data_IF_680487916071
#
_entry.id   IF_680487916071
#
_cell.length_a   1.000
_cell.length_b   1.000
_cell.length_c   1.000
_cell.angle_alpha   90.00
_cell.angle_beta   90.00
_cell.angle_gamma   90.00
#
_symmetry.space_group_name_H-M   'P 1'
#
loop_
_entity.id
_entity.type
_entity.pdbx_description
1 polymer ?
#
# COMPACT_ATOMS: atom_id res chain seq x y z
N UNK A 1 -8.91 41.91 47.54
CA UNK A 1 -8.48 40.99 46.64
C UNK A 1 -9.28 39.98 47.07
N UNK A 2 -10.37 39.42 46.07
CA UNK A 2 -10.92 37.92 46.17
C UNK A 2 -10.11 37.05 46.47
N UNK A 3 -10.54 36.02 47.50
CA UNK A 3 -10.18 34.92 47.08
C UNK A 3 -10.76 33.88 46.13
N UNK A 4 -10.41 33.58 44.88
CA UNK A 4 -10.64 32.57 44.58
C UNK A 4 -10.76 30.92 45.40
N UNK A 5 -12.10 30.50 44.85
CA UNK A 5 -12.10 28.92 45.67
C UNK A 5 -10.55 27.60 44.86
N UNK A 6 -9.52 27.94 45.22
CA UNK A 6 -8.78 26.33 44.99
C UNK A 6 -9.70 25.24 44.61
N UNK A 7 -9.79 24.98 43.09
CA UNK A 7 -10.44 24.30 42.32
C UNK A 7 -9.48 23.05 42.95
N UNK A 8 -9.98 21.74 43.64
CA UNK A 8 -9.52 20.67 43.70
C UNK A 8 -9.25 20.18 42.61
N UNK A 9 -7.38 19.60 42.57
CA UNK A 9 -6.83 18.88 41.72
C UNK A 9 -7.46 17.62 41.55
N UNK A 10 -8.20 16.71 40.76
CA UNK A 10 -8.45 15.50 40.42
C UNK A 10 -7.53 14.68 40.97
N UNK A 11 -7.91 13.95 41.66
CA UNK A 11 -6.81 12.65 42.20
C UNK A 11 -6.27 11.91 41.32
N UNK A 12 -4.80 12.14 41.29
CA UNK A 12 -4.35 11.47 40.27
C UNK A 12 -4.73 9.57 40.28
N UNK A 13 -5.10 9.03 39.77
CA UNK A 13 -5.47 7.60 39.73
C UNK A 13 -4.51 6.75 39.65
N UNK A 14 -4.48 5.53 40.55
CA UNK A 14 -3.20 4.74 40.34
C UNK A 14 -3.81 3.70 39.51
N UNK A 15 -2.77 3.83 38.44
CA UNK A 15 -2.73 3.08 37.25
C UNK A 15 -3.54 1.56 37.65
N UNK A 16 -4.70 1.50 37.23
CA UNK A 16 -4.94 -0.09 37.26
C UNK A 16 -4.55 -0.97 36.55
N UNK A 17 -3.61 -1.62 36.77
CA UNK A 17 -2.82 -2.89 36.53
C UNK A 17 -4.10 -3.51 35.44
N UNK A 18 -3.47 -3.77 34.23
CA UNK A 18 -4.80 -4.55 33.35
C UNK A 18 -4.97 -5.71 33.82
N UNK A 19 -5.61 -6.23 33.57
CA UNK A 19 -6.18 -7.76 33.86
C UNK A 19 -5.69 -8.21 32.88
N UNK A 20 -4.83 -9.68 33.50
CA UNK A 20 -3.94 -10.47 32.14
C UNK A 20 -4.60 -10.34 30.98
N UNK A 21 -6.01 -11.27 30.22
CA UNK A 21 -6.25 -10.90 29.17
C UNK A 21 -6.24 -10.08 28.49
N UNK A 22 -6.82 -8.18 28.76
CA UNK A 22 -6.18 -7.18 28.15
C UNK A 22 -4.56 -7.66 27.87
N UNK A 23 -3.92 -7.70 28.96
CA UNK A 23 -2.41 -7.54 29.24
C UNK A 23 -1.80 -8.28 27.85
N UNK A 24 -2.35 -9.79 27.27
CA UNK A 24 -2.07 -10.74 26.54
C UNK A 24 -2.66 -9.76 24.92
N UNK A 25 -3.65 -9.40 24.85
CA UNK A 25 -4.34 -8.84 23.89
C UNK A 25 -3.83 -7.70 23.21
N UNK A 26 -2.85 -6.29 24.15
CA UNK A 26 -2.31 -5.92 23.95
C UNK A 26 -1.36 -6.13 24.00
N UNK A 27 -0.51 -6.88 24.08
CA UNK A 27 0.87 -7.45 23.97
C UNK A 27 1.36 -8.25 22.78
N UNK A 28 0.50 -8.97 22.00
CA UNK A 28 0.13 -9.59 20.92
C UNK A 28 0.36 -8.55 19.86
N UNK A 29 0.08 -6.97 20.01
CA UNK A 29 0.50 -6.10 19.05
C UNK A 29 1.97 -6.30 18.42
N UNK A 30 3.28 -6.57 19.18
CA UNK A 30 4.45 -6.76 19.15
C UNK A 30 4.74 -7.75 18.43
N UNK A 31 4.44 -9.02 18.09
CA UNK A 31 3.92 -10.12 17.27
C UNK A 31 4.29 -9.21 15.78
N UNK A 32 3.90 -8.74 15.50
CA UNK A 32 3.55 -7.89 14.39
C UNK A 32 5.03 -7.36 13.68
N UNK A 33 5.77 -6.99 14.68
CA UNK A 33 7.16 -6.56 14.28
C UNK A 33 7.67 -7.02 13.80
N UNK A 34 8.19 -8.85 14.22
CA UNK A 34 9.07 -9.16 13.50
C UNK A 34 8.99 -9.37 12.08
N UNK A 35 7.39 -9.58 11.69
CA UNK A 35 6.80 -9.64 10.28
C UNK A 35 7.35 -8.52 9.40
N UNK A 36 7.78 -7.64 9.87
CA UNK A 36 7.10 -6.10 9.48
C UNK A 36 8.95 -5.92 9.13
N UNK A 37 9.82 -6.53 9.84
CA UNK A 37 11.38 -6.33 10.11
C UNK A 37 11.77 -7.72 8.29
N UNK A 38 10.97 -8.63 8.90
CA UNK A 38 10.89 -9.63 7.32
C UNK A 38 10.37 -9.09 6.08
N UNK A 39 9.80 -8.36 5.99
CA UNK A 39 9.18 -7.72 4.87
C UNK A 39 10.25 -6.72 4.67
N UNK A 40 11.07 -5.83 5.11
CA UNK A 40 12.34 -5.14 4.99
C UNK A 40 13.44 -6.06 4.38
N UNK A 41 13.32 -6.64 4.76
CA UNK A 41 14.40 -7.83 4.31
C UNK A 41 14.15 -8.12 3.19
N UNK A 42 12.97 -8.94 2.97
CA UNK A 42 12.06 -9.20 1.12
C UNK A 42 12.58 -7.76 0.82
N UNK A 43 11.99 -6.76 0.94
CA UNK A 43 11.96 -5.63 -0.12
C UNK A 43 13.77 -5.48 -0.29
N UNK A 44 14.76 -5.78 0.41
CA UNK A 44 16.24 -6.07 0.35
C UNK A 44 16.36 -6.46 -1.28
N UNK A 45 15.89 -7.80 -1.23
CA UNK A 45 16.24 -8.45 -1.63
C UNK A 45 15.45 -8.67 -3.45
N UNK A 46 14.01 -7.66 -3.28
CA UNK A 46 13.99 -7.14 -4.46
C UNK A 46 14.75 -6.11 -4.86
N UNK A 47 15.43 -4.89 -3.90
CA UNK A 47 16.30 -4.24 -4.72
C UNK A 47 17.82 -4.46 -5.26
N UNK A 48 18.37 -6.19 -4.56
CA UNK A 48 19.35 -6.69 -5.06
C UNK A 48 18.43 -7.16 -6.64
N UNK A 49 17.32 -7.83 -7.19
CA UNK A 49 16.98 -8.33 -7.97
C UNK A 49 16.90 -6.76 -9.17
N UNK A 50 16.48 -6.24 -8.68
CA UNK A 50 16.20 -4.69 -9.59
C UNK A 50 17.75 -4.12 -10.40
N UNK A 51 18.55 -4.11 -9.53
CA UNK A 51 19.85 -4.13 -9.77
C UNK A 51 20.58 -5.19 -10.85
N UNK A 52 20.54 -6.11 -10.47
CA UNK A 52 20.62 -7.28 -11.44
C UNK A 52 19.75 -7.56 -12.60
N UNK A 53 18.58 -7.09 -12.67
CA UNK A 53 17.44 -7.55 -14.05
C UNK A 53 18.33 -5.95 -14.56
N UNK A 54 18.62 -4.90 -14.12
CA UNK A 54 19.08 -3.01 -14.58
C UNK A 54 20.45 -3.77 -15.16
N UNK A 55 21.25 -4.27 -14.57
CA UNK A 55 22.88 -4.51 -14.77
C UNK A 55 22.80 -5.52 -16.17
N UNK A 56 21.91 -6.60 -16.36
CA UNK A 56 21.63 -7.33 -17.27
C UNK A 56 20.91 -6.49 -19.02
N UNK A 57 19.95 -5.74 -18.69
CA UNK A 57 19.56 -4.83 -19.45
C UNK A 57 20.63 -3.64 -19.94
N UNK A 58 21.41 -3.13 -19.17
CA UNK A 58 22.48 -2.66 -20.18
C UNK A 58 23.67 -3.16 -20.16
N UNK A 59 23.96 -4.37 -19.95
CA UNK A 59 24.97 -5.05 -20.42
C UNK A 59 24.54 -5.90 -22.01
N UNK A 60 23.47 -5.93 -22.11
CA UNK A 60 22.87 -6.47 -23.85
C UNK A 60 22.06 -5.78 -24.19
N UNK A 61 22.05 -4.18 -23.81
CA UNK A 61 21.80 -3.33 -24.65
C UNK A 61 21.44 -2.98 -25.91
N UNK A 62 22.49 -3.21 -26.58
CA UNK A 62 22.87 -3.42 -28.21
C UNK A 62 22.67 -4.81 -28.78
N UNK A 63 22.65 -5.85 -27.91
CA UNK A 63 21.91 -7.36 -28.56
C UNK A 63 20.34 -7.58 -28.56
N UNK A 64 19.91 -6.83 -27.79
CA UNK A 64 18.65 -7.04 -27.70
C UNK A 64 17.39 -6.41 -28.57
N UNK A 65 16.51 -6.91 -29.47
CA UNK A 65 15.15 -6.32 -29.90
C UNK A 65 14.62 -5.38 -29.09
N UNK A 66 13.85 -4.21 -29.88
CA UNK A 66 13.36 -3.64 -29.41
C UNK A 66 12.34 -4.11 -27.99
N UNK A 67 11.57 -5.06 -28.45
CA UNK A 67 10.68 -6.10 -27.65
C UNK A 67 11.46 -6.58 -26.77
N UNK A 68 11.99 -7.21 -26.47
CA UNK A 68 13.31 -7.20 -25.27
C UNK A 68 13.80 -6.55 -24.45
N UNK A 69 13.99 -5.32 -25.09
CA UNK A 69 14.38 -3.85 -23.91
C UNK A 69 13.00 -3.62 -23.51
N UNK A 70 11.77 -3.58 -24.70
CA UNK A 70 10.29 -3.59 -23.86
C UNK A 70 9.94 -4.06 -22.61
N UNK A 71 10.23 -5.58 -22.88
CA UNK A 71 10.18 -5.86 -21.98
C UNK A 71 10.52 -6.34 -20.74
N UNK A 72 12.12 -6.26 -21.07
CA UNK A 72 12.79 -6.09 -20.10
C UNK A 72 12.74 -4.58 -19.09
N UNK A 73 12.19 -3.50 -19.71
CA UNK A 73 11.57 -2.01 -18.91
C UNK A 73 10.60 -2.51 -18.09
N UNK A 74 9.24 -3.24 -18.76
CA UNK A 74 8.23 -3.56 -18.02
C UNK A 74 8.40 -4.61 -16.74
N UNK A 75 9.82 -4.87 -16.80
CA UNK A 75 9.64 -6.34 -16.05
C UNK A 75 10.50 -5.33 -14.50
N UNK A 76 11.94 -4.25 -14.53
CA UNK A 76 11.58 -3.17 -13.90
C UNK A 76 10.50 -2.66 -12.67
N UNK A 77 9.80 -2.29 -13.99
CA UNK A 77 8.74 -1.32 -13.56
C UNK A 77 7.74 -2.12 -12.64
N UNK A 78 7.62 -3.32 -12.85
CA UNK A 78 6.84 -3.82 -11.80
C UNK A 78 7.72 -4.59 -10.40
N UNK A 79 8.82 -4.43 -10.75
CA UNK A 79 9.45 -4.88 -8.98
C UNK A 79 9.40 -3.68 -8.25
N UNK A 80 9.57 -2.47 -9.28
CA UNK A 80 9.09 -1.04 -8.48
C UNK A 80 7.67 -0.88 -8.06
N UNK A 81 7.05 -1.16 -8.78
CA UNK A 81 4.98 -1.43 -8.31
C UNK A 81 5.00 -2.22 -6.95
N UNK A 82 5.94 -3.95 -6.81
CA UNK A 82 5.55 -4.38 -5.81
C UNK A 82 6.42 -3.76 -4.77
N UNK A 83 7.27 -3.39 -5.15
CA UNK A 83 7.95 -2.46 -3.87
C UNK A 83 7.36 -1.59 -2.87
N UNK A 84 6.78 -0.61 -3.93
CA UNK A 84 6.07 0.71 -3.54
C UNK A 84 4.78 0.17 -2.60
N UNK A 85 4.19 -1.03 -2.99
CA UNK A 85 2.70 -1.81 -2.15
C UNK A 85 3.22 -2.03 -1.22
N UNK A 86 4.95 -2.93 -1.31
CA UNK A 86 5.64 -3.34 0.04
C UNK A 86 5.58 -2.23 1.58
N UNK A 87 6.18 -0.97 0.57
CA UNK A 87 6.50 0.28 1.72
C UNK A 87 5.76 0.97 2.57
N UNK A 88 4.38 0.50 1.51
CA UNK A 88 2.81 1.14 1.85
C UNK A 88 2.26 0.01 3.09
N UNK A 89 2.57 -1.26 2.75
CA UNK A 89 1.63 -1.58 3.97
C UNK A 89 2.45 -2.30 4.75
N UNK A 90 3.77 -2.35 4.80
CA UNK A 90 4.84 -2.04 6.37
C UNK A 90 4.47 -0.86 7.04
N UNK A 91 4.57 0.34 6.46
CA UNK A 91 4.65 1.40 7.08
C UNK A 91 3.09 1.76 8.01
N UNK A 92 2.02 1.47 7.01
CA UNK A 92 0.84 1.65 7.00
C UNK A 92 0.13 0.34 8.23
N UNK A 93 0.87 -0.65 7.80
CA UNK A 93 0.61 -1.77 8.77
C UNK A 93 1.09 -1.68 10.12
N UNK A 94 2.33 -0.86 10.25
CA UNK A 94 2.75 -0.96 11.93
C UNK A 94 2.38 0.20 12.56
N UNK A 95 1.78 1.54 11.76
CA UNK A 95 1.29 2.54 12.56
C UNK A 95 -0.17 1.95 13.06
N UNK A 96 -1.03 1.37 11.63
CA UNK A 96 -2.48 1.28 12.54
C UNK A 96 -2.28 -0.18 13.63
N UNK A 97 -1.72 -0.84 13.23
CA UNK A 97 -1.28 -1.98 14.54
C UNK A 97 -0.31 -2.11 15.86
N UNK A 98 0.90 -1.42 15.31
CA UNK A 98 1.81 -1.10 16.26
C UNK A 98 1.72 -0.14 17.08
N UNK A 99 2.35 0.64 16.51
CA UNK A 99 2.60 2.17 16.65
C UNK A 99 2.29 3.30 16.07
N UNK A 100 2.10 4.48 16.81
CA UNK A 100 1.79 5.72 15.80
C UNK A 100 2.86 6.14 15.48
N UNK A 101 3.99 6.40 14.59
CA UNK A 101 4.46 7.33 13.76
C UNK A 101 4.26 8.52 14.54
N UNK A 102 5.44 8.97 15.51
CA UNK A 102 5.17 10.66 16.17
C UNK A 102 5.51 11.66 15.11
N UNK A 103 5.63 11.92 13.75
CA UNK A 103 6.53 12.13 12.64
C UNK A 103 6.08 14.08 12.36
N UNK A 104 5.33 14.44 13.35
CA UNK A 104 4.80 15.72 12.79
C UNK A 104 5.17 17.15 12.75
N UNK A 105 5.81 17.31 11.27
CA UNK A 105 6.51 18.27 10.83
C UNK A 105 8.49 17.68 11.00
N UNK A 106 8.58 16.54 10.43
CA UNK A 106 9.66 16.19 10.19
C UNK A 106 9.85 16.16 8.46
N UNK A 107 10.98 16.93 7.89
CA UNK A 107 11.01 17.28 6.51
C UNK A 107 11.36 15.95 5.49
N UNK A 108 11.06 14.68 6.48
CA UNK A 108 10.83 13.55 6.04
C UNK A 108 9.67 12.98 6.04
N UNK A 109 8.24 13.72 6.83
CA UNK A 109 7.27 13.01 6.97
C UNK A 109 6.70 13.03 5.27
N UNK A 110 6.00 11.94 5.42
CA UNK A 110 5.53 11.90 3.30
C UNK A 110 4.20 12.35 3.95
N UNK A 111 4.02 12.51 2.93
CA UNK A 111 2.39 13.54 2.90
C UNK A 111 1.40 12.62 2.80
N UNK A 112 1.27 11.19 2.81
CA UNK A 112 0.21 10.27 3.48
C UNK A 112 0.23 9.61 4.72
N UNK A 113 1.10 10.27 5.58
CA UNK A 113 1.21 9.97 6.74
C UNK A 113 0.62 11.10 7.49
N UNK A 114 0.99 12.22 7.28
CA UNK A 114 0.12 13.45 8.38
C UNK A 114 -1.29 13.48 7.99
N UNK A 115 -1.69 12.63 7.13
CA UNK A 115 -3.13 12.61 7.02
C UNK A 115 -4.00 10.96 6.31
N UNK A 116 -3.69 10.17 7.30
CA UNK A 116 -3.89 8.75 7.25
C UNK A 116 -5.32 8.72 7.89
N UNK A 117 -5.98 9.74 7.05
CA UNK A 117 -7.61 9.17 6.74
C UNK A 117 -7.45 7.68 6.23
N UNK A 118 -8.11 6.27 6.80
CA UNK A 118 -8.48 5.50 6.30
C UNK A 118 -8.61 4.97 5.02
N UNK A 119 -9.55 5.75 4.43
CA UNK A 119 -9.90 6.31 3.02
C UNK A 119 -9.02 6.65 1.93
N UNK A 120 -7.64 7.36 2.34
CA UNK A 120 -6.79 7.58 1.69
C UNK A 120 -5.82 6.49 1.21
N UNK A 121 -5.71 5.69 2.29
CA UNK A 121 -5.13 4.37 2.31
C UNK A 121 -5.49 3.47 1.32
N UNK A 122 -7.27 3.09 1.69
CA UNK A 122 -7.63 2.32 1.12
C UNK A 122 -7.67 2.97 -0.74
N UNK A 123 -7.59 4.07 -1.12
CA UNK A 123 -7.67 4.82 -2.69
C UNK A 123 -6.42 4.04 -3.11
N UNK A 124 -4.96 4.45 -2.20
CA UNK A 124 -3.76 4.40 -2.81
C UNK A 124 -3.12 3.01 -2.40
N UNK A 125 -4.00 1.96 -1.82
CA UNK A 125 -3.53 0.48 -2.19
C UNK A 125 -4.19 -0.13 -3.33
N UNK A 126 -5.88 0.31 -3.43
CA UNK A 126 -6.46 -0.53 -4.77
C UNK A 126 -5.79 0.60 -5.81
N UNK A 127 -5.52 1.70 -6.33
CA UNK A 127 -4.63 2.41 -7.33
C UNK A 127 -3.40 1.43 -7.85
N UNK A 128 -3.04 1.01 -6.59
CA UNK A 128 -0.76 0.79 -6.64
C UNK A 128 -1.78 -0.98 -7.27
N UNK A 129 -2.86 -1.63 -6.82
CA UNK A 129 -3.06 -3.17 -7.36
C UNK A 129 -3.73 -3.18 -8.59
N UNK A 130 -4.42 -2.22 -9.01
CA UNK A 130 -4.82 -2.22 -10.42
C UNK A 130 -3.33 -2.10 -11.00
N UNK A 131 -3.21 -0.80 -11.01
CA UNK A 131 -1.20 -0.48 -11.72
C UNK A 131 -0.46 -1.58 -12.02
N UNK A 132 -0.37 -2.55 -10.87
CA UNK A 132 0.37 -3.75 -11.13
C UNK A 132 -0.33 -4.64 -11.93
N UNK A 133 -1.49 -5.10 -11.78
CA UNK A 133 -2.16 -6.28 -12.94
C UNK A 133 -2.51 -5.15 -14.11
N UNK A 134 -2.54 -3.97 -14.31
CA UNK A 134 -2.46 -3.73 -16.08
C UNK A 134 -1.21 -3.62 -16.51
N UNK A 135 0.36 -3.65 -16.04
CA UNK A 135 1.12 -4.01 -16.12
C UNK A 135 1.31 -5.50 -16.26
N UNK A 136 0.93 -6.27 -15.99
CA UNK A 136 1.34 -8.03 -16.21
C UNK A 136 0.23 -7.76 -17.39
N UNK A 137 -0.61 -7.31 -18.01
CA UNK A 137 -1.61 -7.54 -18.96
C UNK A 137 -1.10 -6.76 -19.94
N UNK A 138 -0.20 -5.73 -19.87
CA UNK A 138 0.65 -5.03 -21.18
C UNK A 138 1.51 -6.33 -21.50
N UNK A 139 2.27 -6.91 -20.21
CA UNK A 139 3.90 -7.71 -20.66
C UNK A 139 2.99 -8.62 -21.10
N UNK A 140 1.91 -9.53 -21.33
CA UNK A 140 1.38 -10.43 -21.82
C UNK A 140 0.65 -10.02 -22.89
N UNK A 141 -0.10 -9.33 -23.45
CA UNK A 141 -0.54 -8.53 -24.49
C UNK A 141 0.94 -8.08 -25.62
N UNK A 142 2.16 -7.81 -25.38
CA UNK A 142 3.44 -7.62 -26.01
C UNK A 142 3.73 -9.01 -26.48
N UNK A 143 3.70 -9.89 -25.67
CA UNK A 143 3.93 -11.23 -25.70
C UNK A 143 3.30 -12.26 -26.42
N UNK A 144 1.61 -11.93 -26.20
CA UNK A 144 0.57 -12.69 -26.85
C UNK A 144 0.52 -11.75 -28.48
N UNK A 145 1.09 -11.14 -29.00
CA UNK A 145 1.17 -10.40 -30.21
C UNK A 145 2.35 -12.08 -31.40
N UNK A 146 3.09 -12.51 -30.45
CA UNK A 146 3.52 -13.69 -30.51
C UNK A 146 3.09 -14.80 -30.85
N UNK A 147 1.46 -14.73 -30.33
CA UNK A 147 0.97 -16.28 -29.97
C UNK A 147 0.53 -17.09 -31.56
N UNK A 148 0.38 -16.20 -32.64
CA UNK A 148 0.74 -16.76 -34.20
C UNK A 148 1.65 -17.85 -34.55
N UNK A 149 3.04 -17.14 -33.86
CA UNK A 149 3.89 -18.04 -34.21
C UNK A 149 4.48 -19.35 -33.63
N UNK A 150 2.90 -19.75 -32.30
CA UNK A 150 3.07 -21.11 -31.87
C UNK A 150 3.95 -21.02 -30.65
N UNK A 151 5.02 -19.67 -29.99
CA UNK A 151 5.88 -20.31 -29.17
C UNK A 151 5.59 -19.62 -28.06
N UNK A 152 4.44 -18.97 -27.79
CA UNK A 152 3.91 -18.39 -26.79
C UNK A 152 3.61 -18.99 -25.47
N UNK A 153 4.36 -18.79 -24.45
CA UNK A 153 4.21 -19.25 -23.03
C UNK A 153 2.81 -18.88 -22.34
N UNK A 154 1.83 -17.89 -22.81
CA UNK A 154 0.88 -17.94 -22.23
C UNK A 154 -0.53 -18.34 -23.28
N UNK A 155 -1.21 -18.99 -22.19
CA UNK A 155 -2.47 -19.32 -23.43
C UNK A 155 -3.44 -18.69 -22.87
N UNK A 156 -4.52 -18.36 -24.58
CA UNK A 156 -5.53 -18.01 -24.38
C UNK A 156 -6.59 -17.70 -22.69
N UNK A 157 -6.48 -18.99 -22.63
CA UNK A 157 -7.37 -19.12 -21.40
C UNK A 157 -6.57 -18.11 -20.28
N UNK A 158 -5.47 -17.82 -20.32
CA UNK A 158 -4.57 -17.66 -19.17
C UNK A 158 -5.00 -16.20 -19.13
N UNK A 159 -4.62 -15.43 -20.73
CA UNK A 159 -5.30 -13.84 -21.10
C UNK A 159 -6.68 -13.64 -20.83
N UNK A 160 -7.25 -14.11 -20.76
CA UNK A 160 -8.79 -14.28 -20.62
C UNK A 160 -9.10 -14.12 -19.00
N UNK A 161 -8.70 -14.94 -18.03
CA UNK A 161 -8.24 -14.93 -16.79
C UNK A 161 -7.86 -13.26 -16.27
N UNK A 162 -6.75 -12.94 -16.58
CA UNK A 162 -5.91 -12.14 -16.46
C UNK A 162 -6.95 -10.77 -16.47
N UNK A 163 -7.51 -10.71 -17.80
CA UNK A 163 -8.13 -9.68 -17.89
C UNK A 163 -9.72 -9.47 -17.04
N UNK A 164 -10.49 -10.41 -16.62
CA UNK A 164 -11.63 -10.83 -15.93
C UNK A 164 -10.90 -10.40 -14.61
N UNK A 165 -9.77 -10.80 -13.95
CA UNK A 165 -9.90 -10.60 -13.08
C UNK A 165 -9.13 -8.52 -12.83
N UNK A 166 -8.34 -8.82 -13.56
CA UNK A 166 -8.09 -6.70 -13.96
C UNK A 166 -9.18 -5.87 -14.04
N UNK A 167 -10.57 -6.16 -14.61
CA UNK A 167 -12.03 -5.99 -14.51
C UNK A 167 -12.69 -5.98 -13.67
N UNK A 168 -12.41 -6.88 -12.86
CA UNK A 168 -12.64 -6.99 -11.52
C UNK A 168 -12.18 -6.16 -10.58
N UNK A 169 -10.87 -5.56 -10.31
CA UNK A 169 -10.07 -4.94 -9.53
C UNK A 169 -10.40 -3.33 -10.02
N UNK A 170 -10.62 -3.13 -11.26
CA UNK A 170 -11.32 -1.36 -11.93
C UNK A 170 -12.74 -1.91 -11.32
N UNK A 171 -13.60 -2.81 -11.42
CA UNK A 171 -15.10 -2.57 -10.38
C UNK A 171 -14.60 -2.55 -8.79
N UNK A 172 -13.65 -3.08 -8.45
CA UNK A 172 -13.93 -2.81 -6.67
C UNK A 172 -12.98 -1.47 -6.20
N UNK A 173 -12.36 -0.86 -7.34
CA UNK A 173 -11.76 0.21 -6.80
C UNK A 173 -12.93 1.74 -6.95
N UNK A 174 -13.69 1.39 -8.40
CA UNK A 174 -14.89 1.97 -8.27
C UNK A 174 -15.84 2.25 -6.90
N UNK A 175 -15.89 0.75 -6.57
CA UNK A 175 -16.68 0.57 -5.41
C UNK A 175 -16.23 1.18 -3.91
N UNK A 176 -15.05 1.24 -4.01
CA UNK A 176 -13.97 1.72 -3.05
C UNK A 176 -14.39 3.07 -3.01
N UNK A 177 -14.32 3.90 -4.36
CA UNK A 177 -14.30 5.52 -4.18
C UNK A 177 -15.86 6.00 -3.99
N UNK A 178 -16.49 5.16 -4.36
CA UNK A 178 -17.75 5.37 -4.36
C UNK A 178 -18.36 5.19 -2.73
N UNK A 179 -17.87 4.24 -2.12
CA UNK A 179 -18.30 3.99 -0.57
C UNK A 179 -17.57 5.46 0.27
N UNK A 180 -16.18 5.95 -0.47
CA UNK A 180 -15.64 7.00 0.43
C UNK A 180 -16.44 8.45 -0.03
N UNK A 181 -16.56 8.46 -0.92
CA UNK A 181 -17.56 9.69 -1.59
C UNK A 181 -19.12 10.06 -0.84
N UNK A 182 -19.47 8.90 -0.59
CA UNK A 182 -20.73 8.83 0.52
C UNK A 182 -20.54 9.22 1.48
N UNK A 183 -19.57 8.31 2.28
CA UNK A 183 -18.97 8.70 3.93
C UNK A 183 -18.58 10.30 3.67
N UNK A 184 -17.75 10.97 3.13
CA UNK A 184 -18.15 12.21 2.80
C UNK A 184 -18.48 13.24 2.86
N UNK A 185 -19.59 12.99 2.25
CA UNK A 185 -20.98 13.64 1.51
C UNK A 185 -21.54 13.57 3.20
N UNK A 186 -21.44 12.72 4.09
CA UNK A 186 -22.58 12.26 5.07
C UNK A 186 -21.90 13.20 6.32
N UNK A 187 -20.88 12.97 6.24
CA UNK A 187 -20.29 14.40 6.90
C UNK A 187 -20.20 15.31 7.28
N UNK A 188 -19.81 16.05 6.05
CA UNK A 188 -20.51 17.38 4.91
C UNK A 188 -21.43 18.06 5.82
N UNK A 189 -22.75 17.07 5.53
CA UNK A 189 -24.11 17.00 5.42
C UNK A 189 -23.93 17.73 7.25
N UNK A 190 -23.69 16.60 8.05
CA UNK A 190 -24.32 16.53 9.64
C UNK A 190 -23.37 17.85 10.03
N UNK A 191 -21.88 18.41 9.21
CA UNK A 191 -21.59 19.95 10.28
C UNK A 191 -22.02 20.86 9.87
N UNK A 192 -22.65 21.37 8.56
CA UNK A 192 -23.42 21.93 8.08
C UNK A 192 -24.88 22.28 8.83
N UNK A 193 -25.31 21.26 9.58
CA UNK A 193 -26.63 20.98 10.32
C UNK A 193 -26.45 21.09 11.83
N UNK A 194 -25.05 20.99 11.88
CA UNK A 194 -24.40 21.70 13.25
C UNK A 194 -24.05 22.99 13.33
N UNK A 195 -24.16 23.99 12.15
CA UNK A 195 -23.44 24.97 12.17
C UNK A 195 -24.76 26.43 11.85
N UNK A 196 -25.66 25.72 12.28
CA UNK A 196 -27.21 26.31 11.92
C UNK A 196 -27.99 26.01 13.43
#
# INVERSE_FOLDING_TARGET
>A
MSLTPETPLPPKGKGKALRPVPMLIFGSRWLQLPLYVGLIVAQGVYVVLFLKELWHLFAHAFDFSEQQIMLAVLGLIDVVMISNLLVMVIVGGYETFVSRLNLQGHPDEPEWLSHVNASVLKIKLAMAIIGISSIHLLRTFIEAGALASGKSAYTETGVMWQTIIHTVFILSAIGIAYVDRVSNMAVDEAKRAASH
#
